data_IF_075558899593
#
_entry.id   IF_075558899593
#
_cell.length_a   1.000
_cell.length_b   1.000
_cell.length_c   1.000
_cell.angle_alpha   90.00
_cell.angle_beta   90.00
_cell.angle_gamma   90.00
#
_symmetry.space_group_name_H-M   'P 1'
#
loop_
_entity.id
_entity.type
_entity.pdbx_description
1 polymer ?
#
# COMPACT_ATOMS: atom_id res chain seq x y z
N UNK A 1 10.25 -40.27 1.94
CA UNK A 1 9.18 -39.19 1.50
C UNK A 1 9.34 -38.40 0.43
N UNK A 2 8.42 -38.54 -0.53
CA UNK A 2 8.15 -37.48 -1.53
C UNK A 2 8.61 -38.89 -3.02
N UNK A 3 8.18 -39.73 -3.04
CA UNK A 3 8.59 -40.70 -4.22
C UNK A 3 8.61 -40.67 -5.05
N UNK A 4 7.48 -39.52 -5.63
CA UNK A 4 6.80 -39.59 -7.07
C UNK A 4 6.93 -37.66 -7.07
N UNK A 5 7.53 -37.08 -6.83
CA UNK A 5 7.95 -35.50 -6.63
C UNK A 5 6.76 -34.77 -5.97
N UNK A 6 6.97 -33.20 -6.01
CA UNK A 6 5.66 -32.55 -4.98
C UNK A 6 4.37 -32.36 -5.99
N UNK A 7 4.63 -32.57 -7.31
CA UNK A 7 3.39 -31.89 -8.18
C UNK A 7 2.47 -32.93 -8.02
N UNK A 8 2.48 -34.65 -7.90
CA UNK A 8 1.65 -35.65 -8.20
C UNK A 8 0.99 -35.38 -6.45
N UNK A 9 0.93 -34.86 -5.59
CA UNK A 9 0.41 -34.29 -3.99
C UNK A 9 -0.41 -33.12 -4.13
N UNK A 10 0.06 -32.31 -4.92
CA UNK A 10 -0.75 -31.06 -4.63
C UNK A 10 -2.14 -31.11 -5.19
N UNK A 11 -2.96 -30.47 -4.20
CA UNK A 11 -4.79 -30.99 -4.75
C UNK A 11 -5.03 -30.27 -6.26
N UNK A 12 -5.59 -31.11 -6.92
CA UNK A 12 -6.18 -30.52 -8.14
C UNK A 12 -7.66 -29.59 -7.71
N UNK A 13 -7.44 -28.19 -7.72
CA UNK A 13 -8.51 -27.51 -7.60
C UNK A 13 -9.78 -27.47 -8.10
N UNK A 14 -10.76 -27.37 -8.85
CA UNK A 14 -11.94 -27.39 -9.64
C UNK A 14 -11.76 -25.40 -9.88
N UNK A 15 -11.32 -25.09 -9.57
CA UNK A 15 -11.07 -24.09 -9.26
C UNK A 15 -10.10 -23.22 -10.24
N UNK A 16 -9.77 -22.18 -11.13
CA UNK A 16 -9.07 -21.87 -12.01
C UNK A 16 -8.13 -20.74 -11.55
N UNK A 17 -8.85 -19.67 -11.13
CA UNK A 17 -8.49 -18.42 -11.12
C UNK A 17 -9.22 -18.10 -9.64
N UNK A 18 -8.24 -17.44 -8.74
CA UNK A 18 -8.28 -16.86 -7.46
C UNK A 18 -7.70 -15.55 -7.38
N UNK A 19 -8.81 -14.46 -7.12
CA UNK A 19 -8.37 -13.14 -6.57
C UNK A 19 -8.10 -13.13 -4.98
N UNK A 20 -6.80 -12.22 -4.75
CA UNK A 20 -6.91 -12.53 -3.11
C UNK A 20 -6.31 -10.95 -3.26
N UNK A 21 -7.31 -10.05 -2.40
CA UNK A 21 -6.94 -8.75 -1.89
C UNK A 21 -6.59 -9.44 -0.24
N UNK A 22 -5.46 -7.98 0.37
CA UNK A 22 -4.73 -8.69 1.02
C UNK A 22 -3.49 -7.46 1.66
N UNK A 23 -2.86 -7.41 2.75
CA UNK A 23 -2.25 -6.42 3.28
C UNK A 23 -3.25 -4.93 3.29
N UNK A 24 -3.50 -4.97 2.18
CA UNK A 24 -4.74 -3.46 2.08
C UNK A 24 -4.12 -1.98 3.35
N UNK A 25 -3.21 -1.54 3.54
CA UNK A 25 -3.00 -0.45 4.32
C UNK A 25 -3.55 0.53 4.04
N UNK A 26 -3.94 1.39 5.08
CA UNK A 26 -4.22 2.66 4.37
C UNK A 26 -2.76 3.50 4.39
N UNK A 27 -3.00 4.53 3.04
CA UNK A 27 -1.85 4.99 2.85
C UNK A 27 -1.53 6.26 3.97
N UNK A 28 -2.46 6.63 4.97
CA UNK A 28 -2.06 7.40 5.16
C UNK A 28 -2.12 7.05 7.08
N UNK A 29 -1.81 5.98 7.23
CA UNK A 29 -1.56 5.24 8.27
C UNK A 29 -0.41 4.48 8.34
N UNK A 30 0.62 4.45 9.15
CA UNK A 30 1.83 3.48 9.38
C UNK A 30 1.36 1.94 9.09
N UNK A 31 2.10 1.44 8.42
CA UNK A 31 1.89 -0.08 8.43
C UNK A 31 2.30 -0.71 10.33
N UNK A 32 1.14 -0.85 10.98
CA UNK A 32 1.46 -1.53 11.98
C UNK A 32 1.12 -3.03 11.71
N UNK A 33 1.49 -3.74 13.05
CA UNK A 33 1.40 -5.20 13.21
C UNK A 33 0.19 -5.17 12.68
N UNK A 34 -1.01 -5.08 12.93
CA UNK A 34 -2.50 -4.97 12.35
C UNK A 34 -2.39 -5.65 10.73
N UNK A 35 -1.41 -4.94 10.41
CA UNK A 35 -1.47 -5.19 8.59
C UNK A 35 -0.31 -6.30 8.57
N UNK A 36 0.40 -6.83 9.30
CA UNK A 36 1.24 -7.85 9.03
C UNK A 36 0.52 -9.05 9.11
N UNK A 37 -0.51 -9.09 10.04
CA UNK A 37 -1.41 -10.52 9.76
C UNK A 37 -1.72 -10.69 8.61
N UNK A 38 -3.04 -9.84 8.00
CA UNK A 38 -3.67 -9.89 7.08
C UNK A 38 -2.50 -10.01 5.70
N UNK A 39 -1.18 -9.67 5.26
CA UNK A 39 -0.26 -9.70 4.78
C UNK A 39 0.53 -11.46 4.46
N UNK A 40 0.63 -11.78 5.48
CA UNK A 40 0.98 -12.66 6.37
C UNK A 40 0.26 -14.27 5.81
N UNK A 41 -0.91 -14.20 6.21
CA UNK A 41 -2.21 -14.88 6.22
C UNK A 41 -2.42 -14.86 4.50
N UNK A 42 -2.33 -13.56 3.66
CA UNK A 42 -2.88 -13.69 2.38
C UNK A 42 -1.81 -14.19 1.25
N UNK A 43 -0.17 -14.09 2.12
CA UNK A 43 0.81 -14.52 1.26
C UNK A 43 1.08 -15.93 1.05
N UNK A 44 0.63 -16.59 2.33
CA UNK A 44 0.45 -18.17 2.62
C UNK A 44 -0.41 -18.58 1.90
N UNK A 45 -1.67 -17.84 1.25
CA UNK A 45 -2.87 -18.45 0.86
C UNK A 45 -2.52 -18.13 -0.79
N UNK A 46 -2.08 -17.57 -1.27
CA UNK A 46 -1.12 -16.87 -2.36
C UNK A 46 -0.83 -18.09 -2.92
N UNK A 47 0.66 -18.70 -1.99
CA UNK A 47 1.58 -19.53 -2.24
C UNK A 47 0.77 -20.61 -2.30
N UNK A 48 -0.03 -20.98 -1.45
CA UNK A 48 -0.77 -22.41 -1.25
C UNK A 48 -2.05 -22.65 -2.52
N UNK A 49 -2.43 -21.59 -3.29
CA UNK A 49 -3.10 -21.81 -4.43
C UNK A 49 -2.32 -22.02 -5.69
N UNK A 50 -0.61 -21.40 -5.77
CA UNK A 50 0.28 -21.82 -6.44
C UNK A 50 0.66 -22.95 -6.87
N UNK A 51 0.78 -23.80 -5.59
CA UNK A 51 1.23 -24.92 -5.50
C UNK A 51 0.08 -25.78 -5.98
N UNK A 52 -0.94 -25.42 -5.83
CA UNK A 52 -2.47 -26.43 -6.45
C UNK A 52 -2.48 -25.74 -7.86
N UNK A 53 -1.68 -24.96 -8.77
CA UNK A 53 -1.95 -24.69 -9.77
C UNK A 53 -2.55 -23.77 -10.44
N UNK A 54 -3.47 -23.38 -9.41
CA UNK A 54 -4.30 -21.89 -9.76
C UNK A 54 -3.98 -20.70 -10.03
N UNK A 55 -4.26 -20.34 -10.58
CA UNK A 55 -4.18 -18.70 -10.96
C UNK A 55 -4.07 -17.74 -9.86
N UNK A 56 -3.14 -16.94 -9.92
CA UNK A 56 -3.64 -16.53 -8.27
C UNK A 56 -3.21 -14.44 -8.61
N UNK A 57 -4.08 -14.01 -9.12
CA UNK A 57 -4.24 -12.55 -8.93
C UNK A 57 -4.28 -12.11 -7.65
N UNK A 58 -2.74 -11.22 -6.96
CA UNK A 58 -2.57 -10.53 -6.01
C UNK A 58 -3.16 -8.81 -5.89
N UNK A 59 -4.32 -8.83 -5.01
CA UNK A 59 -5.11 -7.38 -5.26
C UNK A 59 -4.38 -6.69 -3.96
N UNK A 60 -4.28 -5.41 -4.17
CA UNK A 60 -3.97 -4.68 -2.89
C UNK A 60 -5.24 -2.80 -2.56
N UNK A 61 -6.05 -3.50 -2.14
CA UNK A 61 -7.05 -2.24 -2.18
C UNK A 61 -6.94 -1.72 -1.02
N UNK A 62 -5.68 -0.72 -1.28
CA UNK A 62 -5.36 0.70 -1.10
C UNK A 62 -6.77 1.64 -0.43
N UNK A 63 -6.54 2.10 0.83
CA UNK A 63 -7.76 3.14 1.34
C UNK A 63 -6.71 4.59 0.87
N UNK A 64 -7.08 4.48 -0.65
CA UNK A 64 -6.63 5.92 -1.66
C UNK A 64 -7.47 6.93 -1.46
N UNK A 65 -8.40 6.48 -0.92
CA UNK A 65 -9.83 8.29 -0.68
C UNK A 65 -10.21 8.55 0.54
N UNK A 66 -10.13 9.89 0.14
CA UNK A 66 -11.13 10.10 2.11
C UNK A 66 -10.58 11.37 2.41
N UNK A 67 -11.04 11.87 3.30
CA UNK A 67 -10.57 12.91 3.94
C UNK A 67 -9.16 13.25 4.42
N UNK A 68 -8.50 12.28 4.77
CA UNK A 68 -7.13 11.87 5.05
C UNK A 68 -5.87 12.68 3.97
N UNK A 69 -6.71 12.45 2.28
CA UNK A 69 -5.80 13.26 1.09
C UNK A 69 -5.99 14.56 1.92
N UNK A 70 -7.15 15.02 1.73
CA UNK A 70 -7.51 16.33 2.00
C UNK A 70 -6.70 17.28 2.88
N UNK A 71 -6.41 16.57 4.03
CA UNK A 71 -5.60 17.56 4.71
C UNK A 71 -4.66 17.44 4.40
N UNK A 72 -3.78 16.17 4.08
CA UNK A 72 -2.56 16.21 3.30
C UNK A 72 -1.96 17.07 1.96
N UNK A 73 -3.22 17.48 1.24
CA UNK A 73 -2.98 18.45 0.43
C UNK A 73 -2.93 19.76 0.55
N UNK A 74 -4.56 20.13 1.50
CA UNK A 74 -4.10 21.85 2.19
C UNK A 74 -2.89 21.92 3.27
N UNK A 75 -2.81 21.01 4.18
CA UNK A 75 -1.30 21.10 4.76
C UNK A 75 -0.16 21.52 3.97
N UNK A 76 0.04 20.54 2.73
CA UNK A 76 1.18 20.68 1.69
C UNK A 76 0.45 21.71 0.88
N UNK A 77 0.31 23.08 0.50
CA UNK A 77 -0.17 23.88 0.23
C UNK A 77 0.50 24.76 0.88
N UNK A 78 0.17 25.19 2.10
CA UNK A 78 0.70 25.56 3.50
C UNK A 78 2.30 25.78 3.27
N UNK A 79 2.32 24.57 3.75
CA UNK A 79 3.94 24.63 3.73
C UNK A 79 5.06 24.47 2.59
N UNK A 80 4.17 24.30 1.47
CA UNK A 80 5.14 24.66 0.32
C UNK A 80 4.27 25.39 -0.83
N UNK A 81 4.52 26.97 -0.64
CA UNK A 81 3.89 27.50 -1.41
C UNK A 81 4.22 26.88 -3.16
N UNK A 82 5.90 26.71 -3.17
CA UNK A 82 6.20 26.47 -4.29
C UNK A 82 6.11 24.67 -4.86
N UNK A 83 5.35 24.05 -4.72
CA UNK A 83 5.18 22.82 -4.40
C UNK A 83 5.63 22.46 -5.94
N UNK A 84 5.29 22.58 -6.92
CA UNK A 84 5.55 22.51 -7.46
C UNK A 84 7.06 21.97 -8.71
N UNK A 85 8.09 22.70 -7.77
CA UNK A 85 9.34 22.50 -7.81
C UNK A 85 9.66 21.90 -6.68
N UNK A 86 9.18 21.16 -6.24
CA UNK A 86 9.07 19.77 -5.30
C UNK A 86 9.57 18.37 -5.54
N UNK A 87 10.75 18.31 -5.53
CA UNK A 87 11.10 16.54 -6.34
C UNK A 87 10.43 15.49 -5.00
N UNK A 88 10.78 14.58 -5.47
CA UNK A 88 9.74 12.77 -4.91
C UNK A 88 10.37 12.70 -3.54
N UNK A 89 11.75 13.44 -3.25
CA UNK A 89 12.42 13.24 -2.28
C UNK A 89 12.51 14.37 -0.66
N UNK A 90 11.42 15.38 -1.28
CA UNK A 90 11.53 16.60 -0.37
C UNK A 90 10.14 16.46 0.85
N UNK A 91 9.19 15.49 0.49
CA UNK A 91 8.30 14.75 1.82
C UNK A 91 9.40 13.78 1.92
N UNK A 92 10.26 14.19 2.95
CA UNK A 92 11.36 13.03 3.55
C UNK A 92 10.15 11.83 4.15
N UNK A 93 9.63 12.32 5.53
CA UNK A 93 8.99 11.28 6.13
C UNK A 93 7.19 11.64 5.72
N UNK A 94 6.94 10.93 5.30
CA UNK A 94 4.98 11.12 5.06
C UNK A 94 4.59 10.83 6.38
N UNK A 95 4.79 9.89 7.61
CA UNK A 95 4.58 9.99 8.47
C UNK A 95 4.42 11.47 9.53
N UNK A 96 5.66 11.56 9.68
CA UNK A 96 5.50 12.92 10.18
C UNK A 96 4.69 14.18 9.20
N UNK A 97 4.93 14.44 8.20
CA UNK A 97 3.72 14.89 7.77
C UNK A 97 2.72 14.65 7.89
N UNK A 98 2.26 13.84 7.91
CA UNK A 98 0.71 13.04 8.38
C UNK A 98 0.27 13.10 9.74
N UNK A 99 1.03 12.79 10.55
CA UNK A 99 1.05 13.10 12.30
C UNK A 99 0.95 15.00 12.34
N UNK A 100 1.56 15.75 11.68
CA UNK A 100 1.20 17.27 11.39
C UNK A 100 0.28 17.80 10.78
N UNK A 101 0.25 17.44 9.42
CA UNK A 101 -1.26 17.60 8.92
C UNK A 101 -2.36 17.21 9.96
N UNK A 102 -2.68 16.12 10.58
CA UNK A 102 -3.97 15.62 11.38
C UNK A 102 -3.61 16.35 12.66
N UNK A 103 -2.82 16.60 13.50
CA UNK A 103 -2.63 17.21 14.86
C UNK A 103 -3.43 19.13 14.13
N UNK A 104 -3.12 19.42 13.22
CA UNK A 104 -3.46 20.66 12.36
C UNK A 104 -5.19 20.71 12.31
N UNK A 105 -5.21 19.67 11.54
CA UNK A 105 -6.72 19.34 11.32
C UNK A 105 -7.84 19.31 12.49
N UNK A 106 -7.43 18.91 13.61
CA UNK A 106 -7.88 18.68 14.99
C UNK A 106 -8.22 19.73 15.79
N UNK A 107 -7.23 20.84 15.52
CA UNK A 107 -6.99 21.79 16.32
C UNK A 107 -7.64 23.34 15.27
N UNK A 108 -7.57 23.03 14.25
CA UNK A 108 -8.28 24.10 13.75
C UNK A 108 -9.27 24.41 12.59
N UNK A 109 -10.57 24.64 13.23
CA UNK A 109 -11.93 24.45 12.52
C UNK A 109 -11.24 24.81 11.29
N UNK A 110 -10.82 26.18 10.90
CA UNK A 110 -10.94 26.45 9.23
C UNK A 110 -10.39 25.32 8.67
N UNK A 111 -8.89 25.24 8.75
CA UNK A 111 -8.16 24.16 8.57
C UNK A 111 -9.05 23.37 8.36
N UNK A 112 -9.79 22.39 8.83
CA UNK A 112 -10.62 21.29 9.13
C UNK A 112 -11.98 21.76 7.65
N UNK A 113 -12.00 22.52 7.92
CA UNK A 113 -13.36 22.79 6.45
C UNK A 113 -12.33 22.90 5.43
N UNK A 114 -11.55 23.80 5.15
CA UNK A 114 -10.16 23.50 3.78
C UNK A 114 -10.25 22.31 3.56
N UNK A 115 -9.87 21.40 4.42
CA UNK A 115 -9.34 20.14 3.89
C UNK A 115 -11.12 19.26 3.40
N UNK A 116 -11.90 19.31 4.06
CA UNK A 116 -13.37 18.85 3.64
C UNK A 116 -13.69 19.40 2.21
N UNK A 117 -13.49 20.56 1.96
CA UNK A 117 -13.89 21.03 0.48
C UNK A 117 -12.51 20.39 -0.39
N UNK A 118 -11.34 20.50 0.16
CA UNK A 118 -11.07 20.14 -0.87
C UNK A 118 -11.00 19.07 -1.56
N UNK A 119 -11.80 17.64 -1.08
CA UNK A 119 -11.56 16.82 -1.26
C UNK A 119 -12.80 16.95 -2.20
N UNK A 120 -13.92 17.39 -1.39
CA UNK A 120 -14.89 17.63 -2.85
C UNK A 120 -14.58 17.88 -3.98
N UNK A 121 -13.49 18.99 -3.96
CA UNK A 121 -13.26 19.71 -5.01
C UNK A 121 -12.12 18.51 -6.05
N UNK A 122 -11.49 17.70 -5.34
CA UNK A 122 -11.31 16.41 -6.04
C UNK A 122 -12.20 15.17 -6.79
N UNK A 123 -12.98 15.57 -5.86
CA UNK A 123 -14.10 14.28 -6.45
C UNK A 123 -14.90 15.08 -7.95
N UNK A 124 -15.15 16.42 -7.50
CA UNK A 124 -15.83 16.97 -8.58
C UNK A 124 -14.49 17.59 -10.00
N UNK A 125 -14.59 16.36 -10.93
CA UNK A 125 -13.44 16.42 -11.91
C UNK A 125 -13.47 18.16 -12.38
N UNK A 126 -12.96 18.94 -12.12
CA UNK A 126 -13.02 20.60 -12.28
C UNK A 126 -11.83 20.34 -13.23
N UNK A 127 -11.73 20.97 -14.04
CA UNK A 127 -10.39 20.97 -15.02
C UNK A 127 -9.39 21.68 -14.45
N UNK A 128 -9.69 22.69 -13.72
CA UNK A 128 -8.42 23.67 -13.26
C UNK A 128 -8.32 23.18 -11.99
N UNK A 129 -8.94 22.53 -10.81
CA UNK A 129 -8.14 21.88 -9.91
C UNK A 129 -8.06 20.60 -9.76
N UNK A 130 -7.91 19.82 -11.10
CA UNK A 130 -7.68 18.73 -11.93
C UNK A 130 -5.88 18.87 -11.78
N UNK A 131 -5.72 20.02 -12.71
CA UNK A 131 -4.29 20.34 -13.29
C UNK A 131 -3.16 20.28 -11.03
N UNK A 132 -3.48 20.84 -10.68
CA UNK A 132 -3.13 21.10 -9.16
C UNK A 132 -3.14 20.17 -8.25
N UNK A 133 -4.25 20.01 -7.76
CA UNK A 133 -4.59 19.11 -6.64
C UNK A 133 -4.71 17.88 -7.72
N UNK A 134 -4.78 17.19 -8.48
CA UNK A 134 -4.88 15.91 -9.15
C UNK A 134 -2.79 15.95 -8.94
N UNK A 135 -2.05 16.75 -9.39
CA UNK A 135 -0.61 16.12 -10.00
C UNK A 135 0.03 16.01 -8.29
N UNK A 136 -0.86 17.01 -6.84
CA UNK A 136 -0.36 16.64 -6.06
C UNK A 136 -0.61 15.74 -5.40
N UNK A 137 -2.06 14.97 -5.71
CA UNK A 137 -2.74 13.75 -5.27
C UNK A 137 -1.90 12.50 -5.95
N UNK A 138 -1.30 12.60 -6.92
CA UNK A 138 -0.69 11.61 -7.71
C UNK A 138 0.85 11.48 -7.27
N UNK A 139 1.12 12.64 -6.66
CA UNK A 139 2.27 12.77 -5.56
C UNK A 139 2.20 12.21 -4.42
N UNK A 140 1.55 12.44 -3.27
CA UNK A 140 1.32 11.73 -2.71
C UNK A 140 1.23 10.30 -2.86
N UNK A 141 0.04 9.74 -3.63
CA UNK A 141 -0.01 8.18 -3.89
C UNK A 141 0.91 7.56 -3.81
N UNK A 142 1.75 8.18 -4.96
CA UNK A 142 2.82 7.24 -6.20
C UNK A 142 3.67 7.12 -4.67
N UNK A 143 3.95 8.34 -3.92
CA UNK A 143 5.23 8.34 -2.65
C UNK A 143 4.52 7.09 -2.06
N UNK A 144 3.42 7.18 -1.42
CA UNK A 144 2.84 6.26 0.04
C UNK A 144 3.05 4.80 -0.82
N UNK A 145 2.30 4.64 -2.04
CA UNK A 145 2.36 3.42 -2.90
C UNK A 145 3.63 2.60 -2.50
N UNK A 146 4.86 3.57 -2.55
CA UNK A 146 6.32 3.01 -2.79
C UNK A 146 6.58 2.85 -1.21
N UNK A 147 6.50 3.14 -0.91
CA UNK A 147 6.66 3.20 1.16
C UNK A 147 5.92 1.88 0.86
N UNK A 148 4.52 1.89 1.15
CA UNK A 148 4.42 0.30 1.24
C UNK A 148 4.75 -0.44 0.66
N UNK A 149 5.06 -0.40 -0.73
CA UNK A 149 6.20 -1.66 -1.53
C UNK A 149 7.02 -2.15 -1.04
N UNK A 150 8.07 -0.95 -0.87
CA UNK A 150 8.99 -1.46 0.26
C UNK A 150 8.67 -2.13 1.62
N UNK A 151 7.83 -1.93 2.43
CA UNK A 151 7.45 -2.37 4.10
C UNK A 151 7.26 -3.66 3.62
N UNK A 152 6.28 -3.82 2.32
CA UNK A 152 6.04 -5.14 2.23
C UNK A 152 7.09 -6.42 1.85
N UNK A 153 7.95 -5.61 1.13
CA UNK A 153 9.34 -6.14 0.40
C UNK A 153 10.01 -6.73 1.99
N UNK A 154 10.20 -5.94 2.46
CA UNK A 154 11.18 -6.09 3.46
C UNK A 154 10.32 -7.29 4.12
N UNK A 155 9.11 -7.41 4.51
CA UNK A 155 8.29 -8.72 5.68
C UNK A 155 8.03 -10.02 4.73
N UNK A 156 8.39 -9.31 3.94
CA UNK A 156 8.24 -11.14 2.77
C UNK A 156 9.87 -11.63 2.87
N UNK A 157 10.97 -10.95 2.42
CA UNK A 157 12.23 -11.23 2.42
C UNK A 157 13.01 -11.76 3.86
N UNK A 158 12.34 -10.92 4.78
CA UNK A 158 12.15 -11.54 6.28
C UNK A 158 11.96 -12.66 6.49
N UNK A 159 10.41 -13.22 5.85
CA UNK A 159 10.06 -14.21 6.04
C UNK A 159 10.67 -15.30 5.26
N UNK A 160 11.69 -14.96 3.84
CA UNK A 160 12.15 -15.91 3.36
C UNK A 160 13.51 -16.12 4.12
N UNK A 161 14.10 -15.44 4.77
CA UNK A 161 15.02 -15.36 5.45
C UNK A 161 15.00 -16.19 6.86
N UNK A 162 13.82 -15.87 7.64
CA UNK A 162 13.63 -16.92 8.44
C UNK A 162 13.23 -18.44 8.50
N UNK A 163 12.54 -18.57 7.23
CA UNK A 163 12.34 -20.25 6.33
C UNK A 163 13.87 -21.06 5.93
N UNK A 164 14.57 -19.92 5.80
CA UNK A 164 15.84 -20.32 5.22
C UNK A 164 17.17 -20.51 6.59
N UNK A 165 16.79 -19.88 7.20
CA UNK A 165 17.46 -20.11 8.89
C UNK A 165 16.81 -21.60 9.64
N UNK A 166 15.72 -21.54 9.32
CA UNK A 166 14.76 -22.65 9.85
C UNK A 166 15.74 -23.81 9.07
N UNK A 167 16.36 -24.29 8.47
CA UNK A 167 16.73 -25.22 7.62
C UNK A 167 15.87 -26.04 6.79
N UNK A 168 15.08 -25.23 6.19
CA UNK A 168 14.03 -25.27 5.19
C UNK A 168 15.33 -25.36 3.81
N UNK A 169 15.91 -26.06 2.88
CA UNK A 169 15.79 -25.83 1.82
C UNK A 169 15.09 -26.24 1.08
N UNK A 170 14.32 -24.75 0.28
CA UNK A 170 13.06 -24.32 -0.14
C UNK A 170 14.38 -23.63 -1.48
N UNK A 171 15.15 -24.24 -1.53
CA UNK A 171 15.87 -23.08 -3.10
C UNK A 171 15.42 -24.47 -4.16
N UNK A 172 14.11 -23.19 -4.57
CA UNK A 172 14.44 -23.04 -6.45
C UNK A 172 12.83 -22.13 -5.90
N UNK A 173 12.29 -20.62 -5.99
CA UNK A 173 11.10 -20.24 -6.75
C UNK A 173 11.51 -19.15 -6.55
N UNK A 174 12.44 -18.87 -8.13
CA UNK A 174 12.74 -17.49 -8.86
C UNK A 174 12.34 -17.96 -10.05
N UNK A 175 11.62 -17.31 -10.86
CA UNK A 175 11.42 -17.20 -11.98
C UNK A 175 10.08 -16.79 -12.87
N UNK A 176 9.58 -15.61 -13.10
CA UNK A 176 8.29 -15.39 -13.81
C UNK A 176 7.26 -14.84 -13.37
#
# INVERSE_FOLDING_TARGET
MLVNGIKTWAPILPVKRVVLDFSSPNIAKEMHVGHLRSTIIGDTLARMFEFSNVEVLRRNHVGDWGTQFGMLIEFLFEKFPNWEELGSQAIGDLQVFYKASKQRFDEDAEFKDRAQQAVVRLQVSSPSCMWSLGRVFFFLLTSAITHCREGRRSIVLLGKRYVKSAGTNLTRFTSS
#
